data_IF_567807369353
#
_entry.id   IF_567807369353
#
_cell.length_a   1.000
_cell.length_b   1.000
_cell.length_c   1.000
_cell.angle_alpha   90.00
_cell.angle_beta   90.00
_cell.angle_gamma   90.00
#
_symmetry.space_group_name_H-M   'P 1'
#
loop_
_entity.id
_entity.type
_entity.pdbx_description
1 polymer ?
#
# COMPACT_ATOMS: atom_id res chain seq x y z
N UNK A 1 -18.65 -4.96 -15.05
CA UNK A 1 -17.34 -4.70 -15.82
C UNK A 1 -16.68 -3.73 -14.58
N UNK A 2 -15.44 -3.78 -14.53
CA UNK A 2 -14.71 -2.60 -14.02
C UNK A 2 -14.22 -1.99 -14.49
N UNK A 3 -14.86 -0.83 -14.26
CA UNK A 3 -14.28 0.90 -15.60
C UNK A 3 -12.42 0.83 -15.18
N UNK A 4 -12.07 0.95 -17.29
CA UNK A 4 -10.88 0.86 -17.26
C UNK A 4 -10.45 2.05 -16.10
N UNK A 5 -9.31 2.05 -15.45
CA UNK A 5 -8.97 3.18 -14.87
C UNK A 5 -7.83 3.92 -15.50
N UNK A 6 -8.90 5.71 -15.61
CA UNK A 6 -8.11 6.28 -16.47
C UNK A 6 -6.70 6.97 -15.89
N UNK A 7 -5.95 6.07 -16.18
CA UNK A 7 -4.21 6.20 -15.71
C UNK A 7 -3.67 7.25 -16.29
N UNK A 8 -3.06 8.15 -15.57
CA UNK A 8 -2.52 9.36 -16.07
C UNK A 8 -1.06 9.39 -15.80
N UNK A 9 0.13 8.67 -16.19
CA UNK A 9 1.64 8.43 -15.44
C UNK A 9 2.32 9.83 -15.90
N UNK A 10 1.59 10.88 -17.30
CA UNK A 10 2.04 12.04 -17.33
C UNK A 10 1.83 13.20 -16.64
N UNK A 11 0.91 13.02 -16.04
CA UNK A 11 0.71 14.39 -14.97
C UNK A 11 1.26 14.66 -13.82
N UNK A 12 1.59 15.38 -13.35
CA UNK A 12 2.18 16.21 -11.98
C UNK A 12 1.60 14.83 -10.74
N UNK A 13 2.13 14.99 -9.28
CA UNK A 13 1.88 13.80 -8.71
C UNK A 13 0.86 13.94 -7.97
N UNK A 14 0.47 15.44 -7.72
CA UNK A 14 -0.58 15.70 -7.25
C UNK A 14 -1.75 15.75 -8.32
N UNK A 15 -1.82 15.78 -9.59
CA UNK A 15 -3.21 15.45 -10.19
C UNK A 15 -3.42 13.99 -10.11
N UNK A 16 -2.19 12.97 -10.68
CA UNK A 16 -2.41 11.53 -10.13
C UNK A 16 -3.23 11.27 -9.06
N UNK A 17 -2.64 11.83 -7.91
CA UNK A 17 -3.22 11.31 -6.86
C UNK A 17 -5.34 12.17 -6.63
N UNK A 18 -5.22 13.10 -7.05
CA UNK A 18 -6.52 13.98 -7.10
C UNK A 18 -7.49 13.10 -8.43
N UNK A 19 -6.58 12.48 -9.32
CA UNK A 19 -7.40 12.01 -10.30
C UNK A 19 -7.47 10.20 -9.79
N UNK A 20 -6.72 9.24 -9.23
CA UNK A 20 -7.25 8.16 -9.14
C UNK A 20 -7.85 7.83 -7.59
N UNK A 21 -7.89 8.83 -6.42
CA UNK A 21 -8.47 8.07 -4.97
C UNK A 21 -10.46 8.88 -5.74
N UNK A 22 -11.15 9.35 -6.57
CA UNK A 22 -12.15 9.01 -6.81
C UNK A 22 -12.73 7.76 -7.58
N UNK A 23 -11.57 7.02 -8.53
CA UNK A 23 -11.84 5.78 -8.90
C UNK A 23 -11.41 4.77 -8.34
N UNK A 24 -10.45 4.26 -7.33
CA UNK A 24 -10.59 3.91 -6.59
C UNK A 24 -11.81 3.65 -5.30
N UNK A 25 -12.40 4.77 -4.91
CA UNK A 25 -13.07 4.91 -4.24
C UNK A 25 -14.68 4.57 -4.87
N UNK A 26 -14.93 4.82 -6.18
CA UNK A 26 -15.56 4.21 -6.81
C UNK A 26 -15.72 2.18 -7.09
N UNK A 27 -14.55 1.94 -7.36
CA UNK A 27 -14.17 0.22 -7.83
C UNK A 27 -14.19 -0.31 -5.90
N UNK A 28 -14.27 0.10 -5.03
CA UNK A 28 -14.41 -0.66 -4.07
C UNK A 28 -15.91 -0.22 -2.90
N UNK A 29 -17.13 0.60 -3.73
CA UNK A 29 -18.28 0.96 -3.34
C UNK A 29 -18.78 -0.35 -3.71
N UNK A 30 -19.55 -0.82 -2.42
CA UNK A 30 -20.75 -1.76 -3.01
C UNK A 30 -20.06 -3.42 -2.75
N UNK A 31 -18.69 -3.26 -2.66
CA UNK A 31 -18.16 -4.86 -1.84
C UNK A 31 -18.06 -4.71 -0.98
N UNK A 32 -18.02 -5.71 -0.24
CA UNK A 32 -18.04 -6.22 1.38
C UNK A 32 -17.17 -7.16 1.67
N UNK A 33 -16.35 -7.78 0.61
CA UNK A 33 -15.25 -8.62 0.66
C UNK A 33 -14.18 -7.96 0.96
N UNK A 34 -13.53 -7.68 2.11
CA UNK A 34 -12.13 -6.70 2.79
C UNK A 34 -10.91 -7.06 2.12
N UNK A 35 -10.61 -8.98 1.75
CA UNK A 35 -9.30 -8.95 0.76
C UNK A 35 -9.69 -8.62 -0.76
N UNK A 36 -11.18 -8.48 -1.84
CA UNK A 36 -10.97 -8.51 -2.84
C UNK A 36 -10.95 -6.39 -2.74
N UNK A 37 -11.61 -5.86 -2.02
CA UNK A 37 -11.21 -4.60 -1.78
C UNK A 37 -9.60 -4.21 -1.75
N UNK A 38 -9.16 -4.93 -0.51
CA UNK A 38 -7.51 -4.31 -0.76
C UNK A 38 -6.58 -4.58 -1.76
N UNK A 39 -6.89 -5.93 -2.63
CA UNK A 39 -6.68 -6.58 -3.61
C UNK A 39 -6.34 -5.37 -4.93
N UNK A 40 -7.87 -4.68 -4.90
CA UNK A 40 -8.07 -3.59 -5.79
C UNK A 40 -7.34 -3.15 -5.66
N UNK A 41 -7.31 -1.92 -4.21
CA UNK A 41 -6.57 -0.78 -4.18
C UNK A 41 -5.42 -0.99 -4.44
N UNK A 42 -4.28 -2.07 -3.84
CA UNK A 42 -3.00 -2.02 -4.42
C UNK A 42 -3.23 -2.51 -5.89
N UNK A 43 -3.86 -2.64 -6.56
CA UNK A 43 -3.84 -2.61 -7.86
C UNK A 43 -3.58 -1.30 -8.83
N UNK A 44 -4.91 -0.72 -8.58
CA UNK A 44 -5.22 0.48 -8.87
C UNK A 44 -4.01 1.34 -8.88
N UNK A 45 -3.39 1.26 -7.34
CA UNK A 45 -2.33 2.66 -6.95
C UNK A 45 -0.52 1.67 -7.53
N UNK A 46 -0.85 0.50 -8.05
CA UNK A 46 0.30 0.02 -8.76
C UNK A 46 0.32 -0.03 -10.58
N UNK A 47 -0.76 0.25 -10.66
CA UNK A 47 -1.22 0.46 -12.21
C UNK A 47 -0.65 2.21 -12.12
N UNK A 48 -1.70 3.55 -11.30
CA UNK A 48 -1.15 4.24 -12.05
C UNK A 48 0.11 4.89 -11.24
N UNK A 49 0.82 4.67 -10.48
CA UNK A 49 2.09 4.84 -10.05
C UNK A 49 3.26 4.04 -10.50
N UNK A 50 3.04 3.34 -10.60
CA UNK A 50 4.20 2.08 -11.08
C UNK A 50 5.35 1.69 -10.13
N UNK A 51 4.84 2.01 -9.05
CA UNK A 51 6.19 1.66 -7.56
C UNK A 51 6.71 0.33 -7.95
N UNK A 52 7.73 0.42 -7.01
CA UNK A 52 8.26 -0.80 -6.85
C UNK A 52 7.34 -2.18 -6.39
N UNK A 53 6.82 -1.50 -5.01
CA UNK A 53 6.15 -2.54 -4.29
C UNK A 53 4.52 -1.39 -3.25
N UNK A 54 3.58 -2.02 -3.78
CA UNK A 54 2.60 -0.95 -2.78
C UNK A 54 1.25 -2.71 -2.20
N UNK A 55 0.94 -2.04 -0.96
CA UNK A 55 0.28 -3.03 -0.17
C UNK A 55 0.11 -2.94 0.91
N UNK A 56 -0.66 -4.20 1.20
CA UNK A 56 -1.39 -3.75 2.84
C UNK A 56 0.02 -4.86 3.80
N UNK A 57 -0.27 -4.62 4.78
CA UNK A 57 0.02 -5.33 6.51
C UNK A 57 -1.43 -5.71 7.58
N UNK A 58 -1.37 -6.58 8.19
CA UNK A 58 -3.05 -6.37 8.67
C UNK A 58 -2.28 -6.98 10.15
N UNK A 59 -2.19 -6.19 11.56
CA UNK A 59 -2.59 -6.69 12.30
C UNK A 59 -3.16 -7.69 12.81
N UNK A 60 -2.77 -8.82 12.81
CA UNK A 60 -3.06 -10.26 13.42
C UNK A 60 -2.25 -10.81 14.53
N UNK A 61 -2.75 -11.50 16.04
CA UNK A 61 -2.04 -11.83 16.49
C UNK A 61 -0.70 -10.99 17.17
N UNK A 62 -0.93 -9.75 17.25
CA UNK A 62 0.22 -8.62 18.05
C UNK A 62 1.28 -8.96 16.89
N UNK A 63 1.20 -9.26 15.77
CA UNK A 63 2.38 -9.03 14.52
C UNK A 63 1.70 -8.43 13.10
N UNK A 64 2.22 -7.98 12.24
CA UNK A 64 1.49 -7.34 11.16
C UNK A 64 1.80 -8.78 10.38
N UNK A 65 0.78 -8.83 9.55
CA UNK A 65 1.15 -10.24 8.73
C UNK A 65 0.69 -9.50 7.00
N UNK A 66 1.44 -10.36 6.50
CA UNK A 66 1.49 -9.76 4.67
C UNK A 66 -0.08 -10.20 4.34
N UNK A 67 -1.07 -8.90 3.98
CA UNK A 67 -2.19 -8.55 3.22
C UNK A 67 -1.92 -8.76 1.53
N UNK A 68 -2.73 -8.19 0.92
CA UNK A 68 -2.43 -8.44 -0.57
C UNK A 68 -1.58 -7.19 -1.05
N UNK A 69 -0.87 -7.01 -2.31
CA UNK A 69 -0.23 -6.38 -2.51
C UNK A 69 0.25 -6.95 -4.00
N UNK A 70 1.03 -5.40 -4.81
CA UNK A 70 2.05 -5.84 -5.76
C UNK A 70 3.26 -5.45 -5.91
N UNK A 71 3.85 -6.46 -6.14
CA UNK A 71 5.46 -6.35 -6.74
C UNK A 71 6.14 -7.76 -5.79
N UNK A 72 7.68 -8.02 -5.83
CA UNK A 72 8.28 -9.01 -5.72
C UNK A 72 7.51 -9.66 -4.00
N UNK A 73 8.23 -10.63 -3.78
CA UNK A 73 7.98 -11.04 -2.32
C UNK A 73 8.40 -10.79 -1.17
N UNK A 74 7.85 -10.36 -0.09
CA UNK A 74 8.20 -9.91 1.07
C UNK A 74 8.02 -10.42 2.04
N UNK A 75 8.53 -9.75 3.23
CA UNK A 75 7.99 -10.30 4.54
C UNK A 75 6.88 -10.90 5.14
N UNK A 76 6.36 -12.28 5.26
CA UNK A 76 5.30 -12.28 5.72
C UNK A 76 5.18 -11.78 6.98
N UNK A 77 5.66 -11.66 7.99
CA UNK A 77 5.09 -11.26 9.27
C UNK A 77 6.37 -10.21 9.93
N UNK A 78 5.83 -9.05 10.64
CA UNK A 78 6.54 -8.28 11.05
C UNK A 78 6.19 -7.82 12.26
N UNK A 79 7.05 -7.79 13.17
CA UNK A 79 6.77 -7.12 14.74
C UNK A 79 6.67 -5.81 15.17
N UNK A 80 5.92 -6.01 15.87
CA UNK A 80 5.70 -4.14 16.49
C UNK A 80 6.70 -3.15 16.66
N UNK A 81 6.85 -2.16 16.37
CA UNK A 81 8.80 -1.73 16.46
C UNK A 81 9.49 -1.81 15.44
N UNK A 82 9.50 -2.91 14.24
CA UNK A 82 10.66 -3.50 14.02
C UNK A 82 10.09 -3.43 12.53
N UNK A 83 11.56 -2.47 11.79
CA UNK A 83 11.67 -2.34 10.64
C UNK A 83 10.69 -0.87 10.44
N UNK A 84 10.67 -0.35 8.91
CA UNK A 84 9.87 0.78 8.56
C UNK A 84 8.26 0.89 8.75
N UNK A 85 7.53 -0.52 8.48
CA UNK A 85 6.32 -0.74 8.76
C UNK A 85 6.08 -1.23 10.29
N UNK A 86 6.80 -2.04 10.89
CA UNK A 86 6.74 -1.80 12.69
C UNK A 86 6.71 -0.66 13.41
N UNK A 87 7.67 0.30 13.08
CA UNK A 87 7.86 1.17 13.50
C UNK A 87 7.08 2.47 13.43
N UNK A 88 6.01 2.02 11.68
CA UNK A 88 5.10 3.23 11.62
C UNK A 88 3.73 2.47 12.56
N UNK A 89 3.41 1.65 12.79
CA UNK A 89 2.69 1.25 13.83
C UNK A 89 2.66 1.69 14.81
N UNK A 90 4.18 0.98 15.49
CA UNK A 90 4.29 1.72 16.74
C UNK A 90 3.80 3.15 17.20
N UNK A 91 4.13 3.82 16.09
CA UNK A 91 4.11 5.39 16.70
C UNK A 91 2.64 5.87 16.35
N UNK A 92 2.32 4.73 15.28
CA UNK A 92 0.51 5.62 14.92
C UNK A 92 0.60 6.94 13.93
N UNK A 93 1.99 6.42 13.14
CA UNK A 93 2.16 7.89 12.00
C UNK A 93 2.45 7.34 11.18
N UNK A 94 2.52 7.90 9.78
CA UNK A 94 3.14 7.43 8.50
C UNK A 94 4.30 8.21 8.46
N UNK A 95 5.28 7.24 8.16
CA UNK A 95 6.60 7.68 8.12
C UNK A 95 7.31 7.55 6.10
N UNK A 96 7.85 8.44 5.68
CA UNK A 96 8.51 8.78 4.53
C UNK A 96 9.64 8.91 4.97
N UNK A 97 10.60 7.64 4.27
CA UNK A 97 12.16 7.24 4.88
C UNK A 97 12.45 7.65 3.23
N UNK A 98 13.71 8.38 3.35
CA UNK A 98 14.26 9.38 1.82
C UNK A 98 15.44 7.93 1.51
N UNK A 99 16.11 7.73 2.68
CA UNK A 99 16.84 6.46 2.21
C UNK A 99 16.58 5.11 3.38
N UNK A 100 16.16 4.22 3.10
CA UNK A 100 16.13 3.15 3.68
C UNK A 100 17.12 1.93 4.02
N UNK A 101 18.68 2.56 3.73
CA UNK A 101 19.51 1.56 4.14
C UNK A 101 20.10 2.72 5.48
N UNK A 102 19.40 3.72 5.43
CA UNK A 102 20.03 4.53 6.83
C UNK A 102 19.00 4.68 7.88
N UNK A 103 17.54 3.37 7.56
CA UNK A 103 16.78 3.86 8.72
C UNK A 103 17.57 2.70 10.18
N UNK A 104 17.17 3.29 11.01
CA UNK A 104 17.85 2.25 12.14
C UNK A 104 16.68 1.21 12.52
N UNK A 105 17.78 -0.21 12.46
CA UNK A 105 16.69 -1.43 12.64
C UNK A 105 15.94 -1.71 11.33
N UNK A 106 16.78 -1.64 10.24
CA UNK A 106 16.42 -2.06 8.32
C UNK A 106 16.05 -3.44 8.86
N UNK A 107 15.04 -4.22 8.16
CA UNK A 107 15.14 -6.03 8.03
C UNK A 107 15.00 -5.68 6.45
N UNK A 108 15.56 -6.49 6.09
CA UNK A 108 15.61 -6.80 4.27
C UNK A 108 15.35 -7.66 4.29
#
# INVERSE_FOLDING_TARGET
MAEDLAINRTATKTEQYQSIIPQIKALITGETDFVANMANVAAALKEQFNWFWVGFYLVKNNELVLGPFQGPVACTRIKKGKGVCGASWEQNKTLIVPDVEEFPGHIA
#
